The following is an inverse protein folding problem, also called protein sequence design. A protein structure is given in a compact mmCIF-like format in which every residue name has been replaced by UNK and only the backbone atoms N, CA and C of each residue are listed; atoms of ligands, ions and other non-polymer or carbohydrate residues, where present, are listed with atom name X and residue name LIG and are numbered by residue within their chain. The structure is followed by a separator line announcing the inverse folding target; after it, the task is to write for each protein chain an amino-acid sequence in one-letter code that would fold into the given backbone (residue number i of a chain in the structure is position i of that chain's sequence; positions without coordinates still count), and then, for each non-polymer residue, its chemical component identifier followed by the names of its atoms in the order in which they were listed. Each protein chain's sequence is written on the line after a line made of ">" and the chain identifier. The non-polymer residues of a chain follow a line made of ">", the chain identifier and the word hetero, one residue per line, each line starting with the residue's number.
data_IF_884746797082
#
_entry.id   IF_884746797082
#
_cell.length_a   1.000
_cell.length_b   1.000
_cell.length_c   1.000
_cell.angle_alpha   90.00
_cell.angle_beta   90.00
_cell.angle_gamma   90.00
#
_symmetry.space_group_name_H-M   'P 1'
#
loop_
_entity.id
_entity.type
_entity.pdbx_description
1 polymer ?
#
# COMPACT_ATOMS: atom_id res chain seq x y z
N UNK A 1 -7.77 -20.17 10.07
CA UNK A 1 -7.11 -18.99 10.72
C UNK A 1 -7.25 -19.01 11.90
N UNK A 2 -6.02 -18.71 12.33
CA UNK A 2 -5.36 -18.53 14.24
C UNK A 2 -5.73 -17.41 14.70
N UNK A 3 -6.83 -17.16 15.06
CA UNK A 3 -7.37 -15.80 15.98
C UNK A 3 -6.92 -15.61 17.35
N UNK A 4 -6.32 -14.91 17.87
CA UNK A 4 -5.31 -14.20 19.12
C UNK A 4 -5.75 -12.96 19.81
N UNK A 5 -6.29 -13.21 20.55
CA UNK A 5 -6.71 -11.97 21.47
C UNK A 5 -5.76 -11.07 22.26
N UNK A 6 -6.03 -9.90 21.84
CA UNK A 6 -4.71 -8.95 22.75
C UNK A 6 -5.88 -7.97 23.52
N UNK A 7 -5.44 -7.51 24.51
CA UNK A 7 -5.82 -6.12 25.43
C UNK A 7 -5.17 -4.94 25.50
N UNK A 8 -5.71 -4.26 24.84
CA UNK A 8 -5.35 -2.42 24.35
C UNK A 8 -5.81 -1.56 24.84
N UNK A 9 -4.94 -0.73 25.66
CA UNK A 9 -5.28 0.44 26.71
C UNK A 9 -5.52 1.59 25.59
N UNK A 10 -6.60 2.06 25.58
CA UNK A 10 -7.47 2.79 24.87
C UNK A 10 -7.66 4.17 25.73
N UNK A 11 -7.02 5.59 24.91
CA UNK A 11 -7.58 6.84 25.87
C UNK A 11 -8.99 6.41 25.92
N UNK A 12 -9.56 6.91 26.81
CA UNK A 12 -10.79 6.95 26.80
C UNK A 12 -12.07 7.60 26.00
N UNK A 13 -11.71 8.85 25.10
CA UNK A 13 -12.13 9.47 24.06
C UNK A 13 -12.55 8.58 22.56
N UNK A 14 -11.09 7.84 22.32
CA UNK A 14 -10.56 7.40 21.17
C UNK A 14 -12.15 5.45 21.79
N UNK A 15 -12.00 5.26 23.14
CA UNK A 15 -13.05 4.10 23.23
C UNK A 15 -14.53 4.58 23.28
N UNK A 16 -14.73 5.62 23.30
CA UNK A 16 -16.10 5.83 22.72
C UNK A 16 -16.38 6.76 21.71
N UNK A 17 -15.95 7.01 20.99
CA UNK A 17 -15.85 7.45 19.39
C UNK A 17 -16.17 6.11 18.62
N UNK A 18 -15.10 4.93 19.06
CA UNK A 18 -15.41 3.58 18.73
C UNK A 18 -16.78 2.69 19.29
N UNK A 19 -17.01 3.19 20.49
CA UNK A 19 -18.54 2.73 21.12
C UNK A 19 -19.92 3.30 20.29
N UNK A 20 -19.57 4.40 19.63
CA UNK A 20 -20.73 5.33 19.08
C UNK A 20 -20.54 4.50 17.77
N UNK A 21 -19.45 4.60 16.92
CA UNK A 21 -19.78 3.71 15.83
C UNK A 21 -20.40 2.84 15.54
N UNK A 22 -19.66 1.99 16.80
CA UNK A 22 -20.31 0.45 16.61
C UNK A 22 -21.59 0.32 16.73
N UNK A 23 -22.46 1.27 17.61
CA UNK A 23 -24.01 1.16 18.44
C UNK A 23 -24.40 1.41 16.60
N UNK A 24 -24.12 2.96 16.02
CA UNK A 24 -24.64 2.91 14.31
C UNK A 24 -24.56 1.78 13.50
N UNK A 25 -23.32 0.71 13.53
CA UNK A 25 -22.63 0.08 12.46
C UNK A 25 -23.68 -1.18 12.72
N UNK A 26 -24.27 -1.39 14.52
CA UNK A 26 -24.98 -2.49 14.69
C UNK A 26 -23.76 -4.05 15.17
N UNK A 27 -22.46 -2.77 14.95
CA UNK A 27 -21.27 -4.27 15.72
C UNK A 27 -20.19 -4.22 16.74
N UNK A 28 -19.37 -5.04 16.60
CA UNK A 28 -18.96 -4.86 18.66
C UNK A 28 -17.95 -4.09 18.07
N UNK A 29 -17.54 -3.26 19.44
CA UNK A 29 -16.33 -2.35 19.86
C UNK A 29 -15.18 -2.78 19.10
N UNK A 30 -15.18 -4.39 19.16
CA UNK A 30 -13.72 -4.86 18.39
C UNK A 30 -13.97 -5.33 16.97
N UNK A 31 -15.28 -5.68 16.28
CA UNK A 31 -14.93 -5.28 14.78
C UNK A 31 -14.43 -4.00 14.16
N UNK A 32 -14.77 -2.95 14.77
CA UNK A 32 -14.83 -1.66 14.69
C UNK A 32 -12.91 -1.04 14.86
N UNK A 33 -12.53 -1.39 15.69
CA UNK A 33 -11.58 -1.34 15.96
C UNK A 33 -10.79 -2.62 15.60
N UNK A 34 -10.94 -3.38 14.13
CA UNK A 34 -10.20 -4.37 13.28
C UNK A 34 -10.19 -3.80 12.26
N UNK A 35 -11.65 -3.40 11.81
CA UNK A 35 -11.72 -2.56 10.88
C UNK A 35 -10.79 -1.30 10.62
N UNK A 36 -10.72 -0.43 12.19
CA UNK A 36 -9.76 0.42 11.58
C UNK A 36 -8.15 0.25 11.36
N UNK A 37 -7.83 -0.99 12.57
CA UNK A 37 -6.81 -1.56 12.36
C UNK A 37 -6.18 -1.90 10.61
N UNK A 38 -7.24 -2.52 10.24
CA UNK A 38 -7.35 -3.15 9.12
C UNK A 38 -6.94 -1.81 8.04
N UNK A 39 -7.45 -1.16 7.62
CA UNK A 39 -7.37 0.19 6.81
C UNK A 39 -5.78 0.86 7.01
N UNK A 40 -5.33 0.59 8.34
CA UNK A 40 -3.86 1.64 8.54
C UNK A 40 -2.75 0.27 8.76
N UNK A 41 -2.84 -0.88 8.81
CA UNK A 41 -1.98 -1.53 8.79
C UNK A 41 -2.38 -3.12 7.75
N UNK A 42 -2.39 -2.98 6.82
CA UNK A 42 -2.50 -4.19 5.72
C UNK A 42 -2.28 -5.07 6.29
N UNK A 43 -2.97 -5.95 6.33
CA UNK A 43 -2.70 -8.02 6.20
C UNK A 43 -2.22 -8.03 4.99
N UNK A 44 -0.99 -9.01 5.20
CA UNK A 44 -0.12 -9.29 4.35
C UNK A 44 -1.42 -10.52 3.20
N UNK A 45 -1.25 -9.35 1.99
CA UNK A 45 -2.11 -10.23 0.65
C UNK A 45 -3.54 -9.53 0.56
N UNK A 46 -3.85 -8.69 1.20
CA UNK A 46 -5.18 -7.80 1.00
C UNK A 46 -4.66 -6.52 0.30
N UNK A 47 -5.36 -6.23 -0.91
CA UNK A 47 -4.63 -4.75 -1.41
C UNK A 47 -5.58 -3.41 -0.47
N UNK A 48 -4.77 -2.69 -0.25
CA UNK A 48 -5.46 -1.49 0.45
C UNK A 48 -6.87 -1.28 -0.32
N UNK A 49 -7.92 -0.72 0.27
CA UNK A 49 -8.83 -0.95 -0.34
C UNK A 49 -8.95 0.35 -1.30
N UNK A 50 -8.17 1.72 -0.96
CA UNK A 50 -7.92 2.77 -2.02
C UNK A 50 -7.17 2.51 -2.88
N UNK A 51 -6.55 1.86 -2.90
CA UNK A 51 -5.11 1.11 -4.13
C UNK A 51 -6.44 0.17 -5.09
N UNK A 52 -7.47 -0.21 -4.70
CA UNK A 52 -7.96 -0.84 -5.54
C UNK A 52 -9.26 -0.03 -5.91
N UNK A 53 -9.37 1.45 -4.96
CA UNK A 53 -10.14 2.05 -6.15
C UNK A 53 -9.57 2.71 -6.76
N UNK A 54 -8.22 3.50 -6.43
CA UNK A 54 -7.01 4.50 -7.48
C UNK A 54 -7.21 3.24 -9.13
N UNK A 55 -6.78 2.12 -8.53
CA UNK A 55 -6.62 1.05 -9.94
C UNK A 55 -8.32 1.08 -10.59
N UNK A 56 -9.13 0.99 -9.75
CA UNK A 56 -10.48 1.36 -11.26
C UNK A 56 -10.32 2.38 -12.15
N UNK A 57 -9.96 3.66 -10.91
CA UNK A 57 -10.19 5.14 -11.94
C UNK A 57 -9.46 4.80 -12.88
N UNK A 58 -8.01 4.18 -12.94
CA UNK A 58 -7.40 4.46 -14.28
C UNK A 58 -8.18 3.73 -15.66
N UNK A 59 -9.08 2.82 -15.62
CA UNK A 59 -9.82 2.31 -16.58
C UNK A 59 -10.43 3.63 -17.22
N UNK A 60 -10.52 5.37 -16.98
CA UNK A 60 -11.16 6.03 -17.14
C UNK A 60 -10.11 6.70 -18.13
N UNK A 61 -8.59 6.76 -17.67
CA UNK A 61 -7.87 7.91 -17.84
C UNK A 61 -7.35 7.58 -19.52
N UNK A 62 -6.84 8.53 -20.14
CA UNK A 62 -6.90 8.59 -21.71
C UNK A 62 -5.25 7.83 -21.94
N UNK A 63 -4.66 7.89 -23.17
CA UNK A 63 -3.50 6.54 -23.17
C UNK A 63 -2.45 7.40 -22.65
N UNK A 64 -2.03 8.92 -22.78
CA UNK A 64 -1.14 9.79 -22.65
C UNK A 64 -1.12 9.60 -20.84
N UNK A 65 -2.15 9.53 -20.32
CA UNK A 65 -1.92 9.83 -18.47
C UNK A 65 -1.80 8.59 -18.40
N UNK A 66 -2.37 7.21 -19.11
CA UNK A 66 -1.80 5.80 -18.37
C UNK A 66 -0.21 5.36 -18.71
N UNK A 67 0.66 6.22 -19.88
CA UNK A 67 1.57 6.06 -20.26
C UNK A 67 2.72 6.74 -19.22
N UNK A 68 2.35 8.19 -18.60
CA UNK A 68 2.78 8.46 -17.65
C UNK A 68 2.66 7.51 -16.46
N UNK A 69 1.81 6.99 -15.76
CA UNK A 69 1.72 5.93 -15.12
C UNK A 69 2.58 5.13 -14.78
N UNK A 70 2.76 4.29 -16.33
CA UNK A 70 3.36 2.92 -16.61
C UNK A 70 4.87 3.48 -16.48
N UNK A 71 5.81 4.65 -16.53
CA UNK A 71 6.81 5.17 -16.24
C UNK A 71 6.87 5.96 -14.85
N UNK A 72 5.96 5.40 -14.11
CA UNK A 72 6.53 5.88 -12.89
C UNK A 72 7.66 5.19 -12.38
N UNK A 73 7.73 5.87 -11.58
CA UNK A 73 9.60 5.33 -10.87
C UNK A 73 9.27 6.12 -9.25
N UNK A 74 9.90 4.92 -8.35
CA UNK A 74 10.20 5.66 -7.00
C UNK A 74 11.36 6.60 -7.24
N UNK A 75 10.96 7.62 -6.50
CA UNK A 75 12.03 8.64 -6.30
C UNK A 75 13.27 8.29 -6.24
N UNK A 76 14.93 8.83 -7.10
CA UNK A 76 15.98 8.59 -6.87
C UNK A 76 16.68 8.33 -5.40
N UNK A 77 16.16 9.01 -4.04
CA UNK A 77 16.62 9.03 -3.19
C UNK A 77 15.89 8.62 -2.22
N UNK A 78 14.73 8.52 -3.12
CA UNK A 78 14.06 6.55 -2.19
C UNK A 78 14.81 5.24 -2.80
N UNK A 79 14.97 4.98 -3.61
CA UNK A 79 15.69 4.13 -4.36
C UNK A 79 16.90 3.98 -3.39
N UNK A 80 17.71 4.93 -3.44
CA UNK A 80 18.96 4.88 -2.95
C UNK A 80 19.30 4.63 -1.78
N UNK A 81 17.85 4.82 -0.98
CA UNK A 81 17.60 5.03 0.68
C UNK A 81 17.11 3.62 0.86
N UNK A 82 16.25 2.45 -0.34
CA UNK A 82 15.70 1.85 0.19
C UNK A 82 17.14 0.48 -0.40
N UNK A 83 17.99 0.79 -1.00
CA UNK A 83 19.07 0.09 -1.32
C UNK A 83 20.20 0.15 -0.50
N UNK A 84 20.33 0.82 0.36
CA UNK A 84 21.38 1.34 1.38
C UNK A 84 20.81 0.37 2.77
N UNK A 85 19.51 0.55 3.24
CA UNK A 85 18.58 -0.22 3.91
C UNK A 85 18.95 -1.56 3.97
N UNK A 86 18.77 -2.18 2.59
CA UNK A 86 19.02 -3.68 2.59
C UNK A 86 20.15 -3.96 2.29
N UNK A 87 21.17 -3.33 1.57
CA UNK A 87 22.59 -3.54 2.48
C UNK A 87 23.16 -3.52 3.86
N UNK A 88 22.17 -2.65 4.61
CA UNK A 88 22.63 -2.77 6.32
C UNK A 88 22.20 -3.82 7.12
N UNK A 89 20.91 -4.27 6.28
CA UNK A 89 20.09 -5.51 6.89
C UNK A 89 20.81 -6.94 6.79
N UNK A 90 21.28 -6.98 5.38
CA UNK A 90 22.19 -7.97 5.43
C UNK A 90 23.60 -8.09 6.05
N UNK A 91 23.99 -7.06 6.62
CA UNK A 91 25.64 -6.82 6.82
C UNK A 91 25.41 -6.94 8.63
N UNK A 92 24.40 -6.54 9.21
CA UNK A 92 24.16 -5.98 10.75
C UNK A 92 22.96 -6.04 11.23
N UNK A 93 21.72 -6.50 10.40
CA UNK A 93 20.66 -5.90 10.69
C UNK A 93 20.06 -4.80 10.76
N UNK A 94 18.54 -4.37 10.90
CA UNK A 94 17.99 -2.75 10.98
C UNK A 94 17.69 -2.67 12.05
N UNK A 95 17.69 -1.51 13.08
CA UNK A 95 17.18 -0.81 14.09
C UNK A 95 15.40 -0.82 13.73
N UNK A 96 14.63 -1.06 14.77
CA UNK A 96 13.06 -0.88 14.64
C UNK A 96 13.01 0.31 13.42
N UNK A 97 13.00 1.27 13.74
CA UNK A 97 12.84 2.51 13.56
C UNK A 97 13.84 2.87 11.60
N UNK A 98 14.40 1.73 11.61
CA UNK A 98 15.21 1.80 10.10
C UNK A 98 13.76 0.60 9.44
N UNK A 99 13.81 -0.55 10.35
CA UNK A 99 12.81 -1.67 9.69
C UNK A 99 11.53 -1.60 9.29
N UNK A 100 10.86 0.03 10.07
CA UNK A 100 9.67 0.34 9.84
C UNK A 100 9.93 1.88 8.15
N UNK A 101 11.09 2.36 8.65
CA UNK A 101 11.56 3.24 7.13
C UNK A 101 11.68 2.05 6.01
N UNK A 102 12.43 1.09 6.16
CA UNK A 102 12.54 0.12 5.10
C UNK A 102 11.14 -0.32 4.40
N UNK A 103 10.30 -0.63 5.53
CA UNK A 103 8.80 -1.30 5.11
C UNK A 103 7.88 -0.07 4.53
N UNK A 104 7.73 1.24 4.89
CA UNK A 104 7.45 2.33 4.34
C UNK A 104 7.56 2.10 2.91
N UNK A 105 8.93 2.33 2.49
CA UNK A 105 9.67 2.54 1.11
C UNK A 105 9.41 1.14 0.47
N UNK A 106 9.53 0.24 1.02
CA UNK A 106 9.00 -0.91 -0.06
C UNK A 106 7.44 -1.22 -0.19
N UNK A 107 6.54 -0.55 1.00
CA UNK A 107 5.09 -0.37 0.34
C UNK A 107 4.85 0.89 -0.49
N UNK A 108 5.65 1.86 -0.83
CA UNK A 108 5.63 3.10 -2.16
C UNK A 108 6.08 2.18 -3.44
N UNK A 109 6.92 1.13 -3.17
CA UNK A 109 7.76 0.72 -4.46
C UNK A 109 6.61 -0.65 -5.40
N UNK A 110 6.29 -0.89 -4.12
CA UNK A 110 5.19 -2.45 -4.69
C UNK A 110 3.74 -1.41 -4.92
N UNK A 111 2.99 -0.24 -4.46
CA UNK A 111 2.60 0.69 -5.31
C UNK A 111 2.69 1.18 -6.56
N UNK A 112 3.44 1.45 -6.53
CA UNK A 112 4.07 2.25 -7.77
C UNK A 112 4.30 0.71 -9.07
N UNK A 113 4.90 -0.65 -8.79
CA UNK A 113 4.67 -1.46 -9.31
C UNK A 113 3.49 -1.58 -10.09
N UNK A 114 2.20 -2.23 -9.11
CA UNK A 114 0.78 -2.41 -9.27
C UNK A 114 0.65 -1.47 -10.08
N UNK A 115 0.52 -0.06 -9.98
CA UNK A 115 -0.43 1.14 -10.56
C UNK A 115 0.98 0.78 -12.02
N UNK A 116 1.61 0.56 -12.32
CA UNK A 116 2.46 0.74 -13.69
C UNK A 116 2.01 -0.97 -14.41
N UNK A 117 1.94 -1.83 -14.14
CA UNK A 117 1.44 -3.45 -14.66
C UNK A 117 -0.18 -3.17 -15.09
N UNK A 118 -1.23 -2.07 -13.28
CA UNK A 118 -2.18 -2.00 -14.61
C UNK A 118 -2.03 -0.72 -15.79
N UNK A 119 -1.53 0.11 -15.68
CA UNK A 119 -1.79 0.86 -17.15
C UNK A 119 -0.74 0.34 -18.07
N UNK A 120 0.06 -0.89 -17.82
CA UNK A 120 0.74 -1.19 -18.60
C UNK A 120 -0.90 -2.22 -19.29
N UNK A 121 -1.33 -2.81 -19.01
CA UNK A 121 -2.28 -3.94 -19.17
C UNK A 121 -3.23 -3.24 -20.13
N UNK A 122 -3.92 -2.29 -19.68
CA UNK A 122 -5.15 -0.92 -19.96
C UNK A 122 -4.28 -0.30 -21.61
N UNK A 123 -3.04 -0.27 -21.89
CA UNK A 123 -2.39 -0.07 -23.01
C UNK A 123 -2.93 -1.00 -24.06
N UNK A 124 -2.24 -2.18 -23.08
CA UNK A 124 -2.46 -3.41 -24.36
C UNK A 124 -3.72 -3.35 -24.86
N UNK A 125 -4.36 -3.18 -24.15
CA UNK A 125 -6.21 -4.00 -24.61
C UNK A 125 -6.45 -3.21 -25.28
N UNK A 126 -6.27 -1.38 -25.27
CA UNK A 126 -6.10 -0.20 -26.30
C UNK A 126 -5.35 -0.80 -27.52
N UNK A 127 -4.64 -1.77 -27.30
CA UNK A 127 -3.73 -1.80 -28.68
C UNK A 127 -2.72 -0.94 -29.05
N UNK A 128 -1.87 -0.21 -27.95
CA UNK A 128 -0.92 0.43 -27.54
C UNK A 128 0.33 -0.20 -27.64
N UNK A 129 1.59 -0.02 -28.41
CA UNK A 129 2.77 -0.80 -28.15
C UNK A 129 3.45 -0.27 -26.61
N UNK A 130 3.68 -1.65 -26.04
CA UNK A 130 4.34 -1.44 -24.77
C UNK A 130 5.61 -2.15 -24.04
N UNK A 131 6.26 -1.65 -25.35
CA UNK A 131 7.52 -2.41 -25.66
C UNK A 131 8.62 -1.36 -25.02
N UNK A 132 8.17 0.03 -25.57
CA UNK A 132 8.89 1.04 -24.74
C UNK A 132 8.86 1.21 -23.21
N UNK A 133 8.37 0.74 -22.50
CA UNK A 133 7.47 0.62 -21.32
C UNK A 133 8.72 -0.29 -20.59
N UNK A 134 9.59 -1.66 -20.90
CA UNK A 134 10.24 -2.28 -20.74
C UNK A 134 11.83 -2.01 -20.68
N UNK A 135 12.02 -0.50 -21.06
CA UNK A 135 13.50 -0.22 -21.42
C UNK A 135 14.17 0.21 -20.09
N UNK A 136 14.87 -0.60 -19.78
CA UNK A 136 15.73 -0.89 -18.62
C UNK A 136 16.27 0.62 -18.17
N UNK A 137 15.94 0.65 -16.98
CA UNK A 137 16.24 2.27 -16.26
C UNK A 137 17.64 1.28 -15.26
#
# INVERSE_FOLDING_TARGET
>A
MATQRLTVNLPQALYEQLKQRAAQSHRTVEAELVEVVATVVPMAGELNPALTELLAQMEHLDDQALRQVAQRHLSQRAQARLQSLNLKRQREGLTEAEAQKANILLREYEQIILLRAQAAKLLKERGQDISELWVEA
#
